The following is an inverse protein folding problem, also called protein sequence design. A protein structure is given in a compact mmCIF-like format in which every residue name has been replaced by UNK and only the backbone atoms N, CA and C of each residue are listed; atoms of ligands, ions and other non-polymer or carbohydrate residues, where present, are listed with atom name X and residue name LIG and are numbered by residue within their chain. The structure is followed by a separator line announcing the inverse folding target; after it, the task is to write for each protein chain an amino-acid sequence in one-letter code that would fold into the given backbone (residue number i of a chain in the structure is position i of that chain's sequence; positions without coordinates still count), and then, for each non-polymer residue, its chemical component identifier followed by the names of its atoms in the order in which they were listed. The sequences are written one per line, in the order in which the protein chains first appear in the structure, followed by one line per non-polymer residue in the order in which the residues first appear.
data_IF_245961672464
#
_entry.id   IF_245961672464
#
_cell.length_a   1.000
_cell.length_b   1.000
_cell.length_c   1.000
_cell.angle_alpha   90.00
_cell.angle_beta   90.00
_cell.angle_gamma   90.00
#
_symmetry.space_group_name_H-M   'P 1'
#
loop_
_entity.id
_entity.type
_entity.pdbx_description
1 polymer ?
#
# COMPACT_ATOMS: atom_id res chain seq x y z
N UNK A 1 25.18 12.68 -1.42
CA UNK A 1 24.60 12.63 -2.17
C UNK A 1 23.20 12.00 -1.28
N UNK A 2 23.69 10.87 -0.14
CA UNK A 2 23.05 9.83 0.82
C UNK A 2 22.05 11.17 2.31
N UNK A 3 23.02 11.99 2.14
CA UNK A 3 22.94 13.34 3.31
C UNK A 3 21.53 14.38 2.90
N UNK A 4 22.07 14.80 1.69
CA UNK A 4 20.90 15.47 0.61
C UNK A 4 19.11 14.76 0.52
N UNK A 5 19.28 13.33 0.63
CA UNK A 5 18.14 12.43 0.36
C UNK A 5 17.85 11.68 1.76
N UNK A 6 18.24 12.04 2.67
CA UNK A 6 17.87 11.60 4.33
C UNK A 6 17.10 12.92 5.33
N UNK A 7 17.06 14.16 4.07
CA UNK A 7 16.30 15.25 4.69
C UNK A 7 14.89 15.23 4.25
N UNK A 8 14.54 16.36 4.10
CA UNK A 8 13.01 17.37 3.88
C UNK A 8 12.55 16.82 2.53
N UNK A 9 13.59 16.37 1.47
CA UNK A 9 13.19 16.09 0.09
C UNK A 9 13.37 14.90 -0.09
N UNK A 10 13.88 13.88 0.65
CA UNK A 10 13.78 12.20 0.98
C UNK A 10 12.44 11.77 0.95
N UNK A 11 11.51 12.89 2.37
CA UNK A 11 10.59 11.97 2.59
C UNK A 11 9.25 12.39 1.62
N UNK A 12 9.44 13.79 0.80
CA UNK A 12 8.35 14.39 -0.59
C UNK A 12 9.00 13.08 -1.27
N UNK A 13 10.34 12.81 -1.31
CA UNK A 13 10.36 11.91 -2.93
C UNK A 13 9.65 10.48 -2.84
N UNK A 14 10.15 9.83 -0.76
CA UNK A 14 9.66 8.70 -0.95
C UNK A 14 7.72 8.69 -0.86
N UNK A 15 7.35 10.14 -0.55
CA UNK A 15 5.29 9.84 -0.79
C UNK A 15 5.08 10.02 -2.23
N UNK A 16 6.33 10.74 -3.37
CA UNK A 16 5.70 10.82 -4.41
C UNK A 16 6.08 9.98 -5.13
N UNK A 17 7.14 8.73 -4.71
CA UNK A 17 7.18 7.39 -5.66
C UNK A 17 6.00 6.50 -4.71
N UNK A 18 5.77 6.84 -3.43
CA UNK A 18 4.34 5.96 -3.26
C UNK A 18 3.50 5.90 -3.60
N UNK A 19 2.94 7.38 -3.95
CA UNK A 19 1.59 7.58 -4.47
C UNK A 19 1.56 7.79 -6.23
N UNK A 20 2.65 7.47 -6.95
CA UNK A 20 2.67 7.41 -7.97
C UNK A 20 2.51 5.76 -8.37
N UNK A 21 3.53 5.06 -7.29
CA UNK A 21 3.19 3.39 -7.35
C UNK A 21 1.31 3.16 -6.72
N UNK A 22 0.91 3.58 -6.75
CA UNK A 22 -0.98 3.64 -6.27
C UNK A 22 -1.64 3.88 -7.11
N UNK A 23 -1.28 4.87 -7.60
CA UNK A 23 -1.74 5.65 -9.16
C UNK A 23 -1.72 4.77 -10.48
N UNK A 24 -0.53 4.24 -10.55
CA UNK A 24 -0.13 3.37 -11.24
C UNK A 24 0.59 1.80 -10.81
N UNK A 25 0.13 1.15 -10.77
CA UNK A 25 0.39 -0.14 -9.59
C UNK A 25 1.39 -1.00 -10.59
N UNK A 26 2.56 -0.47 -11.53
CA UNK A 26 3.35 -0.80 -12.06
C UNK A 26 4.11 -1.40 -11.01
N UNK A 27 4.75 -0.79 -10.08
CA UNK A 27 5.79 -0.70 -9.06
C UNK A 27 6.07 -1.16 -7.86
N UNK A 28 5.97 -2.36 -7.79
CA UNK A 28 5.74 -3.23 -6.09
C UNK A 28 6.34 -2.22 -5.29
N UNK A 29 5.40 -1.69 -4.05
CA UNK A 29 5.38 -0.87 -3.28
C UNK A 29 6.54 -1.30 -2.46
N UNK A 30 7.18 -2.49 -2.52
CA UNK A 30 8.06 -3.46 -1.50
C UNK A 30 9.42 -2.50 -1.80
N UNK A 31 9.89 -2.47 -2.64
CA UNK A 31 11.30 -1.37 -3.12
C UNK A 31 11.33 0.10 -2.15
N UNK A 32 10.07 1.10 -1.94
CA UNK A 32 9.89 2.29 -1.66
C UNK A 32 9.92 2.06 0.37
N UNK A 33 9.82 0.38 0.52
CA UNK A 33 10.08 0.25 1.76
C UNK A 33 11.29 -0.32 2.28
N UNK A 34 11.92 -0.80 1.28
CA UNK A 34 13.02 -0.76 1.19
C UNK A 34 14.69 0.48 1.16
N UNK A 35 14.06 1.32 0.43
CA UNK A 35 14.77 2.46 0.47
C UNK A 35 14.27 3.12 1.31
N UNK A 36 13.08 3.04 2.11
CA UNK A 36 12.63 4.28 3.07
C UNK A 36 13.22 3.79 4.56
N UNK A 37 14.09 2.41 4.83
CA UNK A 37 14.77 1.52 5.96
C UNK A 37 16.04 2.07 5.69
N UNK A 38 16.46 2.17 4.43
CA UNK A 38 18.26 2.33 4.19
C UNK A 38 18.21 3.64 4.70
N UNK A 39 17.69 4.90 4.35
CA UNK A 39 17.33 6.27 4.13
C UNK A 39 17.33 7.31 5.27
N UNK A 40 15.78 6.44 6.46
CA UNK A 40 15.55 6.72 7.48
C UNK A 40 15.81 6.10 8.45
N UNK A 41 16.46 4.62 8.29
CA UNK A 41 17.07 3.81 9.68
C UNK A 41 15.04 3.17 9.70
N UNK A 42 15.28 1.66 10.69
CA UNK A 42 14.30 1.55 11.25
C UNK A 42 12.75 2.07 11.24
N UNK A 43 13.11 2.96 12.50
CA UNK A 43 12.06 3.46 12.92
C UNK A 43 11.26 4.57 12.09
N UNK A 44 11.81 5.54 11.58
CA UNK A 44 11.50 6.23 10.94
C UNK A 44 11.04 6.28 9.51
N UNK A 45 11.68 5.07 9.17
CA UNK A 45 11.41 4.16 8.05
C UNK A 45 10.30 3.70 7.65
N UNK A 46 9.88 2.76 9.30
CA UNK A 46 8.67 2.69 9.20
C UNK A 46 7.71 3.43 9.49
N UNK A 47 7.69 4.53 10.20
CA UNK A 47 6.84 5.11 10.40
C UNK A 47 6.23 6.22 9.08
N UNK A 48 7.57 6.26 8.63
CA UNK A 48 7.07 6.90 7.14
C UNK A 48 6.58 6.32 6.22
N UNK A 49 6.79 4.91 5.86
CA UNK A 49 5.94 4.44 5.01
C UNK A 49 4.28 3.40 5.51
N UNK A 50 4.92 3.61 6.96
CA UNK A 50 3.30 2.86 7.30
C UNK A 50 1.77 4.24 7.15
N UNK A 51 2.38 5.44 7.54
CA UNK A 51 1.73 6.33 7.04
C UNK A 51 1.67 7.13 5.64
N UNK A 52 2.19 6.86 4.64
CA UNK A 52 2.15 6.48 3.29
C UNK A 52 1.00 5.95 2.88
N UNK A 53 1.36 4.25 3.21
CA UNK A 53 0.52 3.20 3.23
C UNK A 53 -1.14 3.59 3.14
N UNK A 54 -1.43 4.09 4.36
CA UNK A 54 -3.01 4.22 5.22
C UNK A 54 -3.06 5.64 4.44
N UNK A 55 -2.50 6.30 4.02
CA UNK A 55 -2.81 7.61 2.92
C UNK A 55 -3.21 6.75 1.48
N UNK A 56 -2.31 6.20 0.92
CA UNK A 56 -2.54 5.98 -0.24
C UNK A 56 -3.47 4.35 -0.38
N UNK A 57 -3.61 3.70 0.06
CA UNK A 57 -4.83 2.89 0.50
C UNK A 57 -6.24 3.17 0.49
N UNK A 58 -6.10 4.73 1.64
CA UNK A 58 -7.18 5.08 1.82
C UNK A 58 -7.74 5.60 0.53
N UNK A 59 -6.86 6.66 -0.08
CA UNK A 59 -7.43 7.52 -1.54
C UNK A 59 -7.41 6.06 -2.61
N UNK A 60 -6.51 5.25 -3.01
CA UNK A 60 -7.51 3.94 -3.78
C UNK A 60 -8.67 3.24 -3.19
N UNK A 61 -8.78 3.29 -2.15
CA UNK A 61 -10.10 2.81 -1.85
C UNK A 61 -11.45 3.52 -2.31
N UNK A 62 -11.06 5.19 -1.62
CA UNK A 62 -11.99 5.86 -1.90
C UNK A 62 -12.24 6.53 -3.46
N UNK A 63 -11.14 6.23 -4.23
CA UNK A 63 -11.45 6.40 -5.31
C UNK A 63 -11.79 5.54 -5.94
N UNK A 64 -11.95 4.52 -5.91
CA UNK A 64 -12.86 3.41 -6.39
C UNK A 64 -13.97 3.48 -6.38
N UNK A 65 -14.33 3.57 -4.73
CA UNK A 65 -16.20 3.47 -4.37
C UNK A 65 -16.18 4.70 -5.16
N UNK A 66 -15.65 6.01 -5.53
CA UNK A 66 -16.48 7.45 -6.23
C UNK A 66 -16.20 6.72 -7.16
N UNK A 67 -16.00 6.46 -7.98
CA UNK A 67 -15.36 6.95 -9.94
C UNK A 67 -16.09 5.13 -10.29
N UNK A 68 -15.96 4.43 -9.27
CA UNK A 68 -16.46 2.92 -9.54
C UNK A 68 -15.67 2.36 -10.48
N UNK A 69 -16.21 1.40 -11.37
CA UNK A 69 -15.58 0.26 -12.41
C UNK A 69 -14.98 0.86 -13.44
N UNK A 70 -15.47 2.00 -14.01
CA UNK A 70 -15.02 2.44 -15.45
C UNK A 70 -13.59 3.15 -15.72
N UNK A 71 -13.64 4.25 -14.40
CA UNK A 71 -12.21 4.63 -14.08
C UNK A 71 -10.91 3.88 -13.96
N UNK A 72 -11.35 2.77 -13.18
CA UNK A 72 -10.37 1.59 -12.51
C UNK A 72 -9.86 1.02 -13.93
N UNK A 73 -10.89 0.61 -14.73
CA UNK A 73 -10.53 -0.06 -16.53
C UNK A 73 -9.42 0.68 -16.82
N UNK A 74 -9.45 1.87 -17.07
CA UNK A 74 -8.08 3.04 -17.62
C UNK A 74 -6.92 3.11 -17.04
N UNK A 75 -6.73 2.94 -15.52
CA UNK A 75 -5.35 2.64 -14.65
C UNK A 75 -5.15 1.11 -14.38
N UNK A 76 -6.02 0.25 -14.75
CA UNK A 76 -5.49 -1.17 -14.42
C UNK A 76 -6.23 -2.25 -15.43
N UNK A 77 -5.43 -2.99 -15.80
CA UNK A 77 -5.95 -4.20 -16.63
C UNK A 77 -7.41 -4.79 -16.28
N UNK A 78 -8.20 -4.96 -17.35
CA UNK A 78 -9.64 -5.45 -16.63
C UNK A 78 -9.88 -6.91 -16.13
N UNK A 79 -8.73 -7.58 -16.64
CA UNK A 79 -8.38 -8.86 -16.24
C UNK A 79 -7.95 -8.97 -14.74
N UNK A 80 -7.03 -8.20 -14.10
CA UNK A 80 -6.46 -7.85 -12.97
C UNK A 80 -7.44 -7.32 -11.98
N UNK A 81 -8.56 -5.95 -12.65
CA UNK A 81 -9.28 -5.68 -11.87
C UNK A 81 -10.68 -6.64 -11.58
N UNK A 82 -11.40 -7.52 -12.76
CA UNK A 82 -11.94 -8.63 -12.27
C UNK A 82 -11.59 -9.83 -11.27
N UNK A 83 -10.78 -10.00 -10.88
CA UNK A 83 -10.00 -10.97 -10.78
C UNK A 83 -10.37 -10.40 -8.94
N UNK A 84 -9.46 -9.15 -9.01
CA UNK A 84 -9.57 -8.83 -7.53
C UNK A 84 -10.78 -8.72 -7.04
N UNK A 85 -11.93 -7.73 -7.98
CA UNK A 85 -13.07 -7.46 -7.53
C UNK A 85 -14.23 -8.57 -7.07
N UNK A 86 -14.28 -9.95 -7.86
CA UNK A 86 -14.50 -11.19 -7.47
C UNK A 86 -14.21 -11.37 -6.14
N UNK A 87 -12.64 -11.65 -5.91
CA UNK A 87 -12.31 -12.31 -5.11
C UNK A 87 -12.66 -11.26 -3.46
N UNK A 88 -12.74 -10.25 -3.40
CA UNK A 88 -13.37 -9.26 -2.79
C UNK A 88 -14.51 -9.57 -2.22
N UNK A 89 -15.38 -9.62 -3.31
CA UNK A 89 -16.62 -9.87 -3.15
C UNK A 89 -17.28 -10.95 -2.40
N UNK A 90 -16.26 -12.40 -2.73
CA UNK A 90 -16.78 -13.60 -2.33
C UNK A 90 -15.84 -13.42 -0.99
N UNK A 91 -14.51 -13.52 -0.76
CA UNK A 91 -14.12 -13.68 0.59
C UNK A 91 -13.94 -12.58 1.49
N UNK A 92 -13.10 -11.66 1.14
CA UNK A 92 -12.56 -10.25 1.48
C UNK A 92 -13.59 -9.27 2.58
N UNK A 93 -14.80 -9.43 1.86
CA UNK A 93 -15.74 -8.32 2.26
C UNK A 93 -16.87 -9.22 3.50
N UNK A 94 -16.55 -10.69 4.01
CA UNK A 94 -17.05 -10.95 4.57
C UNK A 94 -16.52 -11.80 5.92
N UNK A 95 -15.06 -11.30 5.78
CA UNK A 95 -13.91 -12.28 6.63
C UNK A 95 -12.89 -11.13 6.53
N UNK A 96 -12.78 -10.72 7.86
CA UNK A 96 -11.90 -9.26 7.97
C UNK A 96 -10.43 -10.16 8.02
N UNK A 97 -10.30 -10.95 8.59
CA UNK A 97 -9.14 -11.83 8.97
C UNK A 97 -8.38 -12.33 7.32
N UNK A 98 -9.26 -12.52 6.40
CA UNK A 98 -8.82 -12.96 5.28
C UNK A 98 -8.28 -11.63 4.56
N UNK A 99 -8.92 -10.59 4.83
CA UNK A 99 -9.03 -9.14 4.14
C UNK A 99 -7.52 -8.86 5.14
N UNK A 100 -6.89 -9.14 6.09
CA UNK A 100 -5.69 -8.50 6.60
C UNK A 100 -4.22 -9.62 5.72
N UNK A 101 -4.93 -10.42 5.78
CA UNK A 101 -3.99 -11.47 5.09
C UNK A 101 -3.59 -11.48 3.69
N UNK A 102 -4.35 -10.99 2.90
CA UNK A 102 -4.30 -10.50 1.82
C UNK A 102 -3.46 -9.28 1.67
N UNK A 103 -3.83 -8.49 2.49
CA UNK A 103 -3.22 -7.41 2.35
C UNK A 103 -1.48 -7.17 2.74
N UNK A 104 -1.19 -8.05 3.33
CA UNK A 104 0.15 -8.80 3.93
C UNK A 104 1.15 -9.39 2.74
N UNK A 105 0.05 -10.05 1.69
CA UNK A 105 0.80 -10.29 0.60
C UNK A 105 2.03 -9.46 -0.05
N UNK A 106 1.65 -7.75 -0.01
CA UNK A 106 2.29 -7.26 -0.59
C UNK A 106 0.97 -6.20 -1.77
N UNK A 107 0.15 -6.83 -2.27
CA UNK A 107 -1.07 -6.43 -3.01
C UNK A 107 -1.53 -5.17 -2.69
N UNK A 108 -1.44 -4.49 -1.57
CA UNK A 108 -1.85 -3.16 -0.87
C UNK A 108 -2.89 -2.51 -2.00
N UNK A 109 -2.85 -2.36 -2.68
CA UNK A 109 -2.77 -1.05 -3.92
C UNK A 109 -4.32 -1.69 -4.40
N UNK A 110 -3.93 -2.68 -5.31
CA UNK A 110 -4.86 -4.23 -5.68
C UNK A 110 -6.02 -4.45 -4.92
N UNK A 111 -5.88 -4.81 -3.70
CA UNK A 111 -6.49 -5.34 -3.01
C UNK A 111 -7.73 -4.17 -2.14
N UNK A 112 -6.63 -2.90 -2.29
CA UNK A 112 -7.65 -1.82 -1.73
C UNK A 112 -8.67 -1.16 -3.08
N UNK A 113 -8.00 -1.33 -4.32
CA UNK A 113 -9.23 -0.74 -5.34
C UNK A 113 -10.18 -2.27 -5.56
N UNK A 114 -9.99 -2.94 -5.03
CA UNK A 114 -11.21 -4.45 -5.48
C UNK A 114 -11.89 -4.55 -4.12
N UNK A 115 -11.51 -3.85 -2.86
CA UNK A 115 -12.04 -3.48 -1.59
C UNK A 115 -13.14 -2.41 -1.34
N UNK A 116 -12.65 -1.53 -2.65
CA UNK A 116 -13.31 -0.21 -2.78
C UNK A 116 -14.63 -0.33 -3.45
N UNK A 117 -14.62 -1.66 -4.07
CA UNK A 117 -15.99 -1.48 -5.12
C UNK A 117 -16.87 -2.48 -4.56
N UNK A 118 -16.52 -3.00 -3.60
CA UNK A 118 -17.64 -3.88 -2.18
C UNK A 118 -18.44 -2.87 -1.63
N UNK A 119 -19.67 -3.58 -0.56
CA UNK A 119 -20.07 -3.06 0.27
C UNK A 119 -19.45 -2.96 1.87
N UNK A 120 -17.72 -3.32 1.64
CA UNK A 120 -17.19 -3.09 2.99
C UNK A 120 -16.98 -1.78 3.72
N UNK A 121 -17.44 -1.46 5.18
CA UNK A 121 -17.13 -0.34 5.41
C UNK A 121 -15.64 0.15 5.46
N UNK A 122 -15.69 1.21 4.99
CA UNK A 122 -14.00 2.02 5.15
C UNK A 122 -13.32 1.87 6.86
N UNK A 123 -13.92 1.96 8.08
CA UNK A 123 -13.93 1.18 9.14
C UNK A 123 -13.11 0.47 8.98
N UNK A 124 -13.60 -0.68 8.76
CA UNK A 124 -13.20 -2.39 8.70
C UNK A 124 -12.08 -2.57 7.84
N UNK A 125 -12.00 -1.60 6.78
CA UNK A 125 -10.71 -1.49 5.75
C UNK A 125 -9.48 -1.06 6.21
N UNK A 126 -9.66 0.41 7.16
CA UNK A 126 -8.51 0.52 7.96
C UNK A 126 -8.17 -0.20 8.85
N UNK A 127 -8.72 -0.75 9.86
CA UNK A 127 -8.53 -2.04 11.17
C UNK A 127 -8.05 -2.96 10.11
N UNK A 128 -8.32 -3.53 9.22
CA UNK A 128 -7.11 -4.47 8.49
C UNK A 128 -5.77 -4.20 7.45
N UNK A 129 -6.02 -2.66 6.70
CA UNK A 129 -5.13 -2.20 6.54
C UNK A 129 -3.84 -1.61 7.52
N UNK A 130 -3.94 -1.34 8.72
CA UNK A 130 -3.12 -0.70 10.23
C UNK A 130 -2.79 -2.21 10.99
N UNK A 131 -3.12 -3.10 10.67
CA UNK A 131 -2.55 -4.54 11.25
C UNK A 131 -1.75 -4.89 10.14
N UNK A 132 -2.31 -5.23 9.20
CA UNK A 132 -1.66 -5.52 7.62
C UNK A 132 0.04 -4.94 7.49
N UNK A 133 -0.12 -3.82 7.65
CA UNK A 133 0.71 -2.96 7.12
C UNK A 133 1.87 -2.60 8.18
N UNK A 134 1.62 -2.60 9.80
CA UNK A 134 2.18 -2.80 10.90
C UNK A 134 3.08 -4.15 10.47
N UNK A 135 2.60 -5.40 10.06
CA UNK A 135 3.10 -6.60 10.32
C UNK A 135 3.83 -6.62 8.94
N UNK A 136 3.63 -6.14 7.79
CA UNK A 136 4.24 -6.46 6.69
C UNK A 136 4.96 -5.87 6.11
N UNK A 137 5.31 -4.59 6.70
CA UNK A 137 6.38 -3.49 6.72
C UNK A 137 7.50 -3.73 7.15
N UNK A 138 7.55 -3.78 8.34
CA UNK A 138 8.44 -4.04 9.63
C UNK A 138 9.33 -4.97 8.92
N UNK A 139 9.15 -6.23 8.22
CA UNK A 139 10.49 -7.40 7.85
C UNK A 139 11.23 -6.45 6.72
N UNK A 140 10.82 -5.68 5.95
CA UNK A 140 11.28 -4.89 4.42
C UNK A 140 12.30 -4.28 4.98
N UNK A 141 11.26 -3.23 6.03
CA UNK A 141 12.23 -1.67 5.95
C UNK A 141 13.60 -2.00 7.41
N UNK A 142 13.30 -3.34 7.99
CA UNK A 142 14.13 -3.76 8.84
C UNK A 142 15.39 -4.29 8.10
N UNK A 143 15.05 -4.71 7.11
CA UNK A 143 16.03 -5.39 5.81
C UNK A 143 16.75 -4.23 5.32
N UNK A 144 15.87 -3.01 4.62
CA UNK A 144 16.39 -1.53 4.35
C UNK A 144 17.72 -1.20 4.55
N UNK A 145 16.92 -1.22 6.41
CA UNK A 145 17.93 -0.90 7.61
C UNK A 145 19.32 -1.81 7.57
N UNK A 146 19.25 -3.19 7.36
CA UNK A 146 20.50 -3.55 7.82
C UNK A 146 21.85 -3.86 6.58
N UNK A 147 20.84 -2.90 5.26
CA UNK A 147 21.89 -2.97 4.54
C UNK A 147 22.38 -1.42 4.60
N UNK A 148 21.72 -0.61 5.35
CA UNK A 148 22.41 1.05 5.66
C UNK A 148 23.87 0.65 6.77
N UNK A 149 23.84 -0.29 7.88
CA UNK A 149 24.65 -0.68 8.67
C UNK A 149 25.70 -1.74 7.96
N UNK A 150 25.68 -1.87 6.75
CA UNK A 150 26.79 -2.76 6.19
C UNK A 150 27.86 -1.57 4.91
#
# INVERSE_FOLDING_TARGET
MVEALSGNWGILLILLLRFTSIVIPILPGTYCLLISGYLFGLVNGLLLSFIADLVACSISFSLSRKFGRKILQRIMSKKYLDKFENLSKKYLEKNLFLLTGFLMTGWFDFVSYGVGLTKLRFRKFLLALFVSALLSDLPFVATGNGFREL
#
